data_IF_481690044468
#
_entry.id   IF_481690044468
#
_cell.length_a   1.000
_cell.length_b   1.000
_cell.length_c   1.000
_cell.angle_alpha   90.00
_cell.angle_beta   90.00
_cell.angle_gamma   90.00
#
_symmetry.space_group_name_H-M   'P 1'
#
loop_
_entity.id
_entity.type
_entity.pdbx_description
1 polymer ?
#
# COMPACT_ATOMS: atom_id res chain seq x y z
N UNK A 1 19.46 7.36 30.10
CA UNK A 1 19.37 7.29 28.53
C UNK A 1 19.50 6.10 27.88
N UNK A 2 18.03 6.67 27.44
CA UNK A 2 17.93 4.55 26.43
C UNK A 2 18.75 4.73 25.52
N UNK A 3 19.42 3.99 24.87
CA UNK A 3 20.26 3.37 23.89
C UNK A 3 19.87 3.42 22.77
N UNK A 4 19.73 4.25 21.92
CA UNK A 4 19.92 4.38 20.70
C UNK A 4 20.64 3.48 19.22
N UNK A 5 20.12 2.75 18.69
CA UNK A 5 21.03 1.65 17.45
C UNK A 5 20.59 2.02 16.82
N UNK A 6 19.52 2.57 16.28
CA UNK A 6 19.02 3.10 15.29
C UNK A 6 18.50 3.88 14.98
N UNK A 7 19.46 4.57 13.96
CA UNK A 7 19.43 6.40 13.45
C UNK A 7 18.37 6.58 12.56
N UNK A 8 17.19 7.12 12.63
CA UNK A 8 15.81 7.61 11.98
C UNK A 8 16.61 8.56 11.17
N UNK A 9 17.29 9.22 10.94
CA UNK A 9 17.69 9.98 9.75
C UNK A 9 18.60 9.71 8.99
N UNK A 10 19.69 9.11 9.53
CA UNK A 10 20.20 8.26 8.77
C UNK A 10 19.24 7.12 7.75
N UNK A 11 18.71 6.73 8.42
CA UNK A 11 17.82 5.94 7.34
C UNK A 11 17.24 6.86 6.49
N UNK A 12 16.67 7.30 6.86
CA UNK A 12 15.35 8.27 6.02
C UNK A 12 16.63 9.30 4.98
N UNK A 13 17.47 9.29 5.06
CA UNK A 13 18.35 10.03 4.17
C UNK A 13 18.87 9.04 3.01
N UNK A 14 19.60 7.77 3.95
CA UNK A 14 19.71 6.62 2.68
C UNK A 14 18.52 5.89 1.85
N UNK A 15 17.53 5.55 2.68
CA UNK A 15 16.48 5.20 2.05
C UNK A 15 16.11 6.20 1.03
N UNK A 16 15.53 7.27 0.89
CA UNK A 16 15.34 7.92 0.27
C UNK A 16 15.93 8.40 -1.08
N UNK A 17 17.49 8.34 -0.92
CA UNK A 17 18.82 8.51 -1.87
C UNK A 17 18.49 6.88 -3.06
N UNK A 18 18.26 6.17 -2.38
CA UNK A 18 18.29 4.52 -2.73
C UNK A 18 17.10 3.82 -3.49
N UNK A 19 15.92 5.07 -2.87
CA UNK A 19 14.95 4.26 -3.71
C UNK A 19 14.73 5.70 -4.95
N UNK A 20 15.23 6.89 -5.02
CA UNK A 20 15.22 7.93 -5.92
C UNK A 20 16.15 7.43 -7.17
N UNK A 21 17.30 7.13 -6.56
CA UNK A 21 18.43 5.89 -7.67
C UNK A 21 17.82 5.24 -8.62
N UNK A 22 17.23 4.04 -7.84
CA UNK A 22 16.57 2.93 -8.43
C UNK A 22 15.49 3.76 -9.34
N UNK A 23 14.91 4.25 -9.05
CA UNK A 23 13.72 5.21 -9.82
C UNK A 23 14.03 5.66 -11.34
N UNK A 24 15.91 6.16 -10.55
CA UNK A 24 16.44 6.89 -12.07
C UNK A 24 16.51 5.84 -13.41
N UNK A 25 16.81 4.85 -13.18
CA UNK A 25 17.06 3.90 -14.09
C UNK A 25 15.74 3.42 -14.87
N UNK A 26 14.52 3.58 -14.19
CA UNK A 26 13.80 3.18 -14.80
C UNK A 26 12.29 4.04 -15.57
N UNK A 27 11.35 3.41 -16.64
CA UNK A 27 10.25 4.57 -16.73
C UNK A 27 9.64 5.41 -15.88
N UNK A 28 9.20 3.58 -14.71
CA UNK A 28 8.19 3.98 -13.04
C UNK A 28 8.72 3.18 -12.58
N UNK A 29 9.02 3.04 -11.39
CA UNK A 29 8.92 2.60 -10.35
C UNK A 29 7.67 1.82 -9.42
N UNK A 30 7.33 0.64 -9.79
CA UNK A 30 6.21 0.40 -8.88
C UNK A 30 7.19 -0.88 -7.52
N UNK A 31 6.68 0.14 -6.18
CA UNK A 31 7.54 -0.72 -5.04
C UNK A 31 6.94 -0.73 -4.44
N UNK A 32 6.66 -2.50 -3.75
CA UNK A 32 5.79 -3.32 -2.39
C UNK A 32 6.80 -2.18 -1.06
N UNK A 33 5.93 -1.79 -0.41
CA UNK A 33 6.12 -1.60 0.94
C UNK A 33 5.85 -2.88 1.88
N UNK A 34 6.27 -3.40 1.64
CA UNK A 34 5.87 -4.88 3.06
C UNK A 34 5.74 -3.75 4.63
N UNK A 35 4.71 -5.20 5.03
CA UNK A 35 4.19 -4.74 7.04
C UNK A 35 3.32 -3.11 6.63
N UNK A 36 3.78 -2.92 7.98
CA UNK A 36 3.08 -2.13 8.36
C UNK A 36 3.48 -0.39 7.86
N UNK A 37 3.23 0.37 6.63
CA UNK A 37 3.47 1.49 6.72
C UNK A 37 3.06 2.90 7.85
N UNK A 38 2.54 2.63 8.76
CA UNK A 38 2.12 3.57 10.05
C UNK A 38 2.14 2.26 10.96
N UNK A 39 2.24 3.16 12.19
CA UNK A 39 2.51 2.38 13.53
C UNK A 39 2.85 1.36 13.65
N UNK A 40 4.35 1.06 12.92
CA UNK A 40 5.04 -0.32 13.23
C UNK A 40 5.72 -0.76 14.33
N UNK A 41 5.20 -0.59 15.49
CA UNK A 41 5.42 -0.79 17.10
C UNK A 41 6.56 -1.71 17.15
N UNK A 42 6.06 -2.69 16.25
CA UNK A 42 7.03 -4.21 16.13
C UNK A 42 8.55 -3.70 16.30
N UNK A 43 8.84 -3.19 14.96
CA UNK A 43 10.16 -2.84 14.81
C UNK A 43 10.34 -1.98 15.71
N UNK A 44 9.34 -0.75 16.11
CA UNK A 44 9.91 0.01 17.68
C UNK A 44 10.62 -0.73 18.82
N UNK A 45 9.88 -2.37 18.72
CA UNK A 45 10.14 -2.88 20.00
C UNK A 45 12.15 -3.45 19.64
N UNK A 46 12.02 -4.16 18.44
CA UNK A 46 13.49 -4.66 17.93
C UNK A 46 14.41 -3.77 17.68
N UNK A 47 13.76 -2.35 16.98
CA UNK A 47 15.50 -1.71 17.31
C UNK A 47 15.30 -0.36 17.69
N UNK A 48 16.38 -0.24 18.68
CA UNK A 48 15.91 0.62 19.94
C UNK A 48 16.42 2.12 19.02
N UNK A 49 14.96 2.77 19.11
CA UNK A 49 15.41 4.32 18.36
C UNK A 49 14.59 4.50 17.09
N UNK A 50 14.02 3.37 16.98
CA UNK A 50 13.66 3.40 15.38
C UNK A 50 11.64 3.68 15.47
N UNK A 51 11.23 4.33 15.06
CA UNK A 51 10.05 5.50 14.93
C UNK A 51 9.15 4.78 13.61
N UNK A 52 8.30 4.37 15.00
CA UNK A 52 6.93 3.53 14.42
C UNK A 52 6.49 3.94 13.01
N UNK A 53 6.41 5.70 12.51
CA UNK A 53 6.02 6.14 11.15
C UNK A 53 7.04 6.55 10.23
N UNK A 54 8.19 5.85 10.19
CA UNK A 54 9.30 6.36 9.71
C UNK A 54 9.09 6.22 8.33
N UNK A 55 8.45 5.19 7.94
CA UNK A 55 7.91 4.64 6.56
C UNK A 55 7.00 5.95 5.73
N UNK A 56 6.53 5.95 6.76
CA UNK A 56 5.21 7.72 6.04
C UNK A 56 6.21 8.84 5.97
N UNK A 57 6.76 9.15 6.81
CA UNK A 57 7.85 9.90 7.06
C UNK A 57 8.84 10.13 5.64
N UNK A 58 9.40 8.80 5.06
CA UNK A 58 9.95 8.29 4.04
C UNK A 58 9.44 8.47 2.89
N UNK A 59 7.59 8.36 2.90
CA UNK A 59 6.93 8.77 1.82
C UNK A 59 6.56 10.13 1.83
N UNK A 60 6.56 10.81 2.80
CA UNK A 60 6.38 12.18 2.79
C UNK A 60 7.52 12.84 2.20
N UNK A 61 8.59 12.80 2.31
CA UNK A 61 9.92 12.97 2.00
C UNK A 61 10.06 12.62 0.10
N UNK A 62 9.66 11.78 0.20
CA UNK A 62 9.39 11.41 -1.33
C UNK A 62 8.05 11.96 -2.17
N UNK A 63 7.31 13.06 -1.53
CA UNK A 63 5.39 13.09 -2.11
C UNK A 63 5.68 14.02 -3.12
N UNK A 64 6.33 14.38 -3.32
CA UNK A 64 6.73 15.35 -4.78
C UNK A 64 7.14 14.30 -6.06
N UNK A 65 7.29 12.96 -6.15
CA UNK A 65 7.98 11.97 -6.97
C UNK A 65 7.22 10.23 -6.85
N UNK A 66 6.52 10.38 -5.33
CA UNK A 66 5.50 9.64 -5.42
C UNK A 66 4.45 9.32 -4.91
N UNK A 67 3.49 8.32 -5.25
CA UNK A 67 2.07 8.30 -4.62
C UNK A 67 1.94 6.75 -4.69
N UNK A 68 0.68 6.35 -4.00
CA UNK A 68 0.10 5.08 -3.06
C UNK A 68 -0.75 4.73 -3.93
N UNK A 69 -0.81 3.23 -3.87
CA UNK A 69 -1.93 2.56 -4.36
C UNK A 69 -1.82 1.41 -3.36
N UNK A 70 -3.05 1.91 -2.89
CA UNK A 70 -3.50 0.91 -1.44
C UNK A 70 -4.12 -0.21 -1.78
N UNK A 71 -3.86 -1.53 -1.56
CA UNK A 71 -4.79 -3.01 -1.94
C UNK A 71 -4.88 -3.08 -0.77
N UNK A 72 -6.35 -4.00 -1.21
CA UNK A 72 -6.74 -5.04 -0.06
C UNK A 72 -7.73 -5.99 -0.61
N UNK A 73 -7.46 -7.20 0.09
CA UNK A 73 -8.42 -8.16 -0.59
C UNK A 73 -9.99 -8.14 -0.33
N UNK A 74 -10.74 -8.73 -1.67
CA UNK A 74 -11.82 -8.60 -1.20
C UNK A 74 -12.64 -9.73 0.07
N UNK A 75 -11.98 -11.12 -0.04
CA UNK A 75 -12.29 -11.91 0.79
C UNK A 75 -11.83 -11.24 2.22
N UNK A 76 -11.03 -10.88 2.76
CA UNK A 76 -11.04 -10.00 4.09
C UNK A 76 -11.72 -9.25 4.65
N UNK A 77 -11.94 -8.24 3.41
CA UNK A 77 -13.19 -7.19 3.88
C UNK A 77 -14.25 -8.28 4.03
N UNK A 78 -14.72 -9.22 3.71
CA UNK A 78 -15.87 -10.24 3.06
C UNK A 78 -16.08 -10.73 5.07
N UNK A 79 -14.79 -11.29 4.91
CA UNK A 79 -15.03 -12.19 6.54
C UNK A 79 -14.79 -11.09 7.52
N UNK A 80 -14.33 -9.84 7.66
CA UNK A 80 -14.18 -8.61 8.68
C UNK A 80 -13.08 -9.12 9.54
N UNK A 81 -11.99 -9.47 8.89
CA UNK A 81 -10.11 -10.00 9.16
C UNK A 81 -10.11 -8.58 10.32
N UNK A 82 -9.97 -9.08 11.17
CA UNK A 82 -9.62 -8.00 12.63
C UNK A 82 -7.98 -7.85 12.43
N UNK A 83 -7.53 -6.84 12.10
CA UNK A 83 -5.98 -6.21 12.76
C UNK A 83 -5.84 -6.57 13.64
N UNK A 84 -4.57 -7.31 14.62
CA UNK A 84 -4.43 -7.82 15.49
C UNK A 84 -3.68 -6.67 16.63
N UNK A 85 -3.43 -5.73 16.03
CA UNK A 85 -2.99 -4.89 16.66
C UNK A 85 -3.67 -3.68 17.79
N UNK A 86 -4.45 -3.08 16.56
CA UNK A 86 -5.80 -2.03 16.90
C UNK A 86 -7.05 -2.70 17.10
N UNK A 87 -7.31 -4.17 17.13
CA UNK A 87 -9.15 -4.52 17.05
C UNK A 87 -9.91 -3.59 16.30
N UNK A 88 -9.35 -3.36 15.01
CA UNK A 88 -10.57 -2.44 14.02
C UNK A 88 -10.38 -3.87 12.54
N UNK A 89 -11.41 -3.39 11.63
CA UNK A 89 -11.17 -4.55 10.47
C UNK A 89 -10.25 -3.98 9.46
N UNK A 90 -10.11 -4.62 8.83
CA UNK A 90 -8.85 -4.91 7.73
C UNK A 90 -9.57 -3.60 6.65
N UNK A 91 -10.51 -3.50 6.42
CA UNK A 91 -11.34 -2.12 5.38
C UNK A 91 -11.32 -0.77 6.10
N UNK A 92 -11.90 -0.65 7.59
CA UNK A 92 -11.29 0.34 8.64
C UNK A 92 -9.89 0.36 8.44
N UNK A 93 -8.69 -0.14 8.90
CA UNK A 93 -7.59 0.47 8.87
C UNK A 93 -7.11 0.89 7.15
N UNK A 94 -7.46 0.19 6.30
CA UNK A 94 -7.41 0.68 5.05
C UNK A 94 -7.98 2.56 5.14
N UNK A 95 -8.78 2.80 5.82
CA UNK A 95 -9.83 3.90 5.21
C UNK A 95 -8.92 5.13 6.74
N UNK A 96 -8.48 4.36 7.52
CA UNK A 96 -7.00 5.27 8.45
C UNK A 96 -6.14 5.50 7.61
N UNK A 97 -5.32 4.40 6.60
CA UNK A 97 -4.31 4.80 6.40
C UNK A 97 -4.47 5.45 5.06
N UNK A 98 -5.51 5.78 4.34
CA UNK A 98 -6.10 6.72 3.48
C UNK A 98 -5.62 7.78 4.12
N UNK A 99 -6.51 8.28 4.90
CA UNK A 99 -6.56 9.44 6.02
C UNK A 99 -5.41 9.93 6.11
N UNK A 100 -4.66 8.99 6.93
CA UNK A 100 -2.96 9.42 6.79
C UNK A 100 -2.09 10.08 5.90
N UNK A 101 -2.15 9.44 5.01
CA UNK A 101 -1.68 9.54 3.83
C UNK A 101 -1.53 11.06 3.13
N UNK A 102 -2.90 11.41 3.09
CA UNK A 102 -3.38 12.68 3.36
C UNK A 102 -3.10 13.51 3.87
N UNK A 103 -2.98 13.42 5.63
CA UNK A 103 -2.20 14.25 6.96
C UNK A 103 -1.06 14.52 6.11
N UNK A 104 -0.39 13.02 5.87
CA UNK A 104 1.21 13.61 5.69
C UNK A 104 1.61 13.68 4.38
N UNK A 105 0.52 14.31 3.23
CA UNK A 105 0.95 14.90 2.07
C UNK A 105 0.79 14.42 0.90
N UNK A 106 0.76 12.60 0.96
CA UNK A 106 1.34 11.76 0.34
C UNK A 106 -0.02 11.40 -1.04
N UNK A 107 -0.14 11.45 -2.23
CA UNK A 107 -0.99 11.05 -3.06
C UNK A 107 -1.24 9.91 -3.19
N UNK A 108 -2.86 9.58 -3.08
CA UNK A 108 -2.80 8.43 -3.67
C UNK A 108 -3.86 8.13 -4.90
N UNK A 109 -2.66 7.43 -5.86
CA UNK A 109 -3.77 6.83 -7.20
C UNK A 109 -4.85 6.23 -7.31
N UNK A 110 -5.44 5.29 -6.44
CA UNK A 110 -6.48 4.66 -6.22
C UNK A 110 -6.53 3.93 -4.89
N UNK A 111 -7.26 3.14 -4.47
CA UNK A 111 -7.60 2.00 -3.51
C UNK A 111 -8.11 0.93 -4.60
N UNK A 112 -6.98 -0.60 -4.55
CA UNK A 112 -7.50 -1.49 -5.23
C UNK A 112 -8.01 -2.58 -4.65
N UNK A 113 -8.98 -3.35 -4.82
CA UNK A 113 -10.05 -4.42 -4.44
C UNK A 113 -9.40 -5.51 -5.18
N UNK A 114 -8.42 -6.13 -4.59
CA UNK A 114 -7.80 -6.98 -5.06
C UNK A 114 -9.10 -8.60 -4.65
N UNK A 115 -8.56 -9.47 -5.83
CA UNK A 115 -9.37 -10.79 -5.75
C UNK A 115 -11.31 -10.61 -5.87
N UNK A 116 -11.95 -9.41 -6.28
CA UNK A 116 -12.91 -9.27 -6.30
C UNK A 116 -13.84 -10.23 -6.80
N UNK A 117 -14.68 -10.96 -6.65
CA UNK A 117 -15.25 -11.37 -7.17
C UNK A 117 -17.16 -11.65 -6.47
N UNK A 118 -17.25 -10.50 -6.78
CA UNK A 118 -18.53 -9.82 -6.23
C UNK A 118 -19.34 -10.02 -4.87
N UNK A 119 -18.17 -9.45 -4.14
CA UNK A 119 -18.40 -9.70 -2.75
C UNK A 119 -19.46 -8.75 -2.09
N UNK A 120 -20.40 -9.05 -1.24
CA UNK A 120 -21.42 -7.73 -0.88
C UNK A 120 -20.99 -6.74 0.21
N UNK A 121 -19.86 -7.08 0.92
CA UNK A 121 -19.06 -6.14 1.62
C UNK A 121 -18.31 -5.41 1.02
N UNK A 122 -17.56 -6.32 -0.26
CA UNK A 122 -16.38 -5.31 -0.66
C UNK A 122 -17.04 -4.53 -1.86
N UNK A 123 -18.03 -4.38 -2.00
CA UNK A 123 -19.01 -3.68 -3.01
C UNK A 123 -19.75 -2.47 -2.39
N UNK A 124 -19.61 -2.41 -0.95
CA UNK A 124 -20.25 -1.88 0.21
C UNK A 124 -19.12 -0.35 0.41
N UNK A 125 -17.83 -1.34 0.62
CA UNK A 125 -16.53 -0.27 0.67
C UNK A 125 -16.01 -0.09 -0.31
N UNK A 126 -16.66 -0.03 -1.41
CA UNK A 126 -16.01 0.57 -2.94
C UNK A 126 -16.96 2.06 -2.81
N UNK A 127 -18.32 1.39 -2.75
CA UNK A 127 -18.94 2.52 -2.95
C UNK A 127 -19.03 3.49 -2.13
N UNK A 128 -18.66 3.29 -0.46
CA UNK A 128 -17.81 4.43 0.12
C UNK A 128 -16.67 4.67 0.49
N UNK A 129 -15.93 4.62 -0.35
CA UNK A 129 -14.73 5.21 -0.84
C UNK A 129 -15.27 6.03 -2.18
N UNK A 130 -15.84 5.56 -2.68
CA UNK A 130 -16.38 6.29 -4.35
C UNK A 130 -17.07 7.78 -3.88
N UNK A 131 -17.79 7.35 -2.80
CA UNK A 131 -18.91 8.41 -2.18
C UNK A 131 -18.16 9.63 -1.48
N UNK A 132 -16.54 9.14 -1.38
CA UNK A 132 -15.14 10.22 -0.62
C UNK A 132 -14.26 10.83 -1.69
N UNK A 133 -15.00 10.30 -2.99
CA UNK A 133 -13.62 10.55 -3.73
C UNK A 133 -12.82 10.12 -4.52
N UNK A 134 -12.75 8.95 -4.13
CA UNK A 134 -11.34 8.32 -3.65
C UNK A 134 -11.76 7.08 -4.95
N UNK A 135 -10.90 6.83 -6.30
CA UNK A 135 -10.75 5.93 -7.09
C UNK A 135 -10.46 4.61 -6.69
N UNK A 136 -11.58 3.59 -7.18
CA UNK A 136 -11.34 2.28 -6.61
C UNK A 136 -11.75 1.35 -7.86
N UNK A 137 -10.26 0.59 -7.77
CA UNK A 137 -10.18 -0.69 -8.86
C UNK A 137 -10.72 -1.65 -8.59
N UNK A 138 -11.36 -2.65 -9.15
CA UNK A 138 -12.01 -4.11 -8.77
C UNK A 138 -10.42 -4.60 -9.85
N UNK A 139 -9.89 -5.45 -9.01
CA UNK A 139 -8.97 -6.32 -9.51
C UNK A 139 -9.38 -7.92 -9.42
N UNK A 140 -10.17 -9.07 -10.27
CA UNK A 140 -10.40 -10.30 -10.21
C UNK A 140 -9.03 -11.01 -9.82
N UNK A 141 -9.48 -12.45 -8.99
CA UNK A 141 -8.04 -13.10 -9.02
C UNK A 141 -7.44 -13.68 -10.75
N UNK A 142 -6.00 -13.41 -10.62
CA UNK A 142 -5.38 -13.80 -11.93
C UNK A 142 -5.81 -14.97 -12.15
N UNK A 143 -6.02 -15.43 -13.26
CA UNK A 143 -6.24 -16.89 -14.00
C UNK A 143 -5.35 -17.21 -13.75
N UNK A 144 -4.54 -18.89 -13.74
CA UNK A 144 -3.62 -19.39 -13.42
C UNK A 144 -2.23 -19.05 -12.85
N UNK A 145 -2.31 -18.14 -11.44
CA UNK A 145 -1.62 -17.71 -10.77
C UNK A 145 -0.99 -19.03 -9.88
N UNK A 146 -0.73 -19.15 -9.24
CA UNK A 146 1.06 -18.31 -9.77
C UNK A 146 1.72 -19.78 -11.29
N UNK A 147 1.20 -19.97 -11.47
CA UNK A 147 2.06 -21.26 -12.08
C UNK A 147 1.54 -21.36 -13.94
N UNK A 148 0.59 -20.41 -14.43
CA UNK A 148 0.78 -20.71 -15.75
C UNK A 148 1.03 -19.37 -16.23
N UNK A 149 2.24 -19.26 -16.62
CA UNK A 149 3.11 -18.06 -16.96
C UNK A 149 2.12 -17.44 -18.41
N UNK A 150 1.77 -18.43 -19.21
CA UNK A 150 1.84 -18.00 -20.70
C UNK A 150 -0.03 -17.20 -20.69
N UNK A 151 -0.27 -18.22 -19.22
CA UNK A 151 -2.13 -17.59 -19.00
C UNK A 151 -1.90 -16.02 -18.28
N UNK A 152 -1.25 -16.15 -17.43
CA UNK A 152 -0.74 -14.67 -16.47
C UNK A 152 -0.29 -13.39 -17.49
N UNK A 153 0.74 -13.67 -18.54
CA UNK A 153 0.59 -12.61 -19.03
C UNK A 153 0.00 -12.55 -20.42
N UNK A 154 -1.26 -12.75 -20.20
CA UNK A 154 -1.92 -12.39 -21.48
C UNK A 154 -3.26 -11.50 -21.14
N UNK A 155 -4.24 -11.49 -22.19
CA UNK A 155 -5.67 -10.32 -22.11
C UNK A 155 -6.36 -11.52 -20.84
N UNK A 156 -6.60 -12.60 -20.76
CA UNK A 156 -7.33 -13.44 -19.53
C UNK A 156 -6.76 -13.34 -18.22
N UNK A 157 -4.78 -13.23 -18.35
CA UNK A 157 -4.15 -13.01 -16.59
C UNK A 157 -4.52 -11.40 -16.09
N UNK A 158 -3.18 -10.66 -16.59
CA UNK A 158 -3.13 -9.86 -16.48
C UNK A 158 -3.94 -8.45 -17.45
N UNK A 159 -4.19 -8.63 -18.21
CA UNK A 159 -4.96 -7.88 -19.01
C UNK A 159 -6.41 -7.87 -18.81
N UNK A 160 -6.92 -8.64 -17.71
CA UNK A 160 -8.35 -8.71 -17.60
C UNK A 160 -8.72 -7.87 -16.48
N UNK A 161 -7.42 -7.19 -15.70
CA UNK A 161 -7.43 -5.79 -14.85
C UNK A 161 -7.38 -4.51 -15.04
N UNK A 162 -8.09 -3.44 -14.82
CA UNK A 162 -8.30 -2.44 -15.55
C UNK A 162 -6.99 -1.68 -15.03
N UNK A 163 -6.30 -0.97 -15.87
CA UNK A 163 -5.00 -0.59 -15.85
C UNK A 163 -5.10 0.85 -14.88
N UNK A 164 -4.07 0.77 -14.03
CA UNK A 164 -4.41 1.70 -12.78
C UNK A 164 -3.39 3.26 -13.20
N UNK A 165 -4.25 4.43 -13.25
CA UNK A 165 -3.04 5.35 -14.30
C UNK A 165 -2.55 6.14 -12.83
N UNK A 166 -1.37 6.03 -13.33
CA UNK A 166 -0.53 7.10 -11.66
C UNK A 166 0.25 7.99 -13.11
N UNK A 167 0.65 9.37 -12.00
CA UNK A 167 1.10 10.58 -12.64
C UNK A 167 2.22 10.25 -11.85
N UNK A 168 2.77 9.63 -10.97
CA UNK A 168 4.48 10.02 -10.43
C UNK A 168 5.27 8.95 -10.83
N UNK A 169 6.30 8.85 -11.01
CA UNK A 169 7.97 8.14 -10.99
C UNK A 169 7.75 6.92 -10.48
N UNK A 170 7.78 7.08 -8.76
CA UNK A 170 7.33 6.23 -7.87
C UNK A 170 6.05 6.06 -7.46
N UNK A 171 5.74 4.48 -7.78
CA UNK A 171 4.16 3.96 -6.98
C UNK A 171 4.79 3.54 -6.20
N UNK A 172 4.05 3.23 -4.73
CA UNK A 172 4.56 2.79 -3.71
C UNK A 172 2.82 1.85 -3.34
N UNK A 173 3.41 1.01 -3.42
CA UNK A 173 1.93 -0.31 -3.58
C UNK A 173 2.04 -0.91 -1.93
N UNK A 174 0.87 -0.77 -1.05
CA UNK A 174 0.71 -1.14 0.05
C UNK A 174 -0.54 -1.68 0.39
N UNK A 175 -0.89 -2.18 1.70
CA UNK A 175 -1.90 -2.60 2.41
C UNK A 175 -2.12 -2.43 3.67
N UNK A 176 -3.38 -2.73 4.28
CA UNK A 176 -3.05 -2.61 5.66
C UNK A 176 -2.40 -4.12 6.85
N UNK A 177 -2.19 -5.10 5.97
CA UNK A 177 -1.76 -6.75 6.55
C UNK A 177 -1.72 -7.08 5.41
N UNK A 178 -0.87 -7.97 5.56
CA UNK A 178 -0.61 -9.56 5.13
C UNK A 178 -1.96 -10.20 4.62
#
# INVERSE_FOLDING_TARGET
MQLKAFDNEKYLAEQAAFISERALGTEKLYLEFGGKLLWDWHAARVLPGYDPNVKIRLLSMLKDKAEVILCIYAGDIERKRMRGDFGITYDASALQIFDQLGDWGVSVAGVVITRFEGQPAAEQFAALLERRGVKVFKHTPTKGYPNDVECIVSREGYGANEYIPTSKPIVVVTGPGP
#
